data_IF_508377996640
#
_entry.id   IF_508377996640
#
_cell.length_a   1.000
_cell.length_b   1.000
_cell.length_c   1.000
_cell.angle_alpha   90.00
_cell.angle_beta   90.00
_cell.angle_gamma   90.00
#
_symmetry.space_group_name_H-M   'P 1'
#
loop_
_entity.id
_entity.type
_entity.pdbx_description
1 polymer ?
#
# COMPACT_ATOMS: atom_id res chain seq x y z
N UNK A 1 -1.14 -7.26 11.04
CA UNK A 1 -0.50 -8.69 10.85
C UNK A 1 -0.30 -8.44 9.28
N UNK A 2 0.42 -9.52 8.68
CA UNK A 2 0.57 -9.79 7.23
C UNK A 2 -0.93 -9.85 6.45
N UNK A 3 -2.00 -10.74 7.28
CA UNK A 3 -3.20 -11.03 6.99
C UNK A 3 -4.04 -9.55 6.67
N UNK A 4 -3.99 -8.50 7.62
CA UNK A 4 -4.35 -7.00 7.71
C UNK A 4 -3.63 -5.59 6.18
N UNK A 5 -2.67 -5.98 6.20
CA UNK A 5 -2.16 -5.52 4.61
C UNK A 5 -2.83 -6.08 3.33
N UNK A 6 -2.84 -7.70 3.40
CA UNK A 6 -3.04 -8.31 2.50
C UNK A 6 -4.54 -8.28 1.74
N UNK A 7 -5.34 -7.71 3.17
CA UNK A 7 -7.16 -7.43 3.48
C UNK A 7 -7.10 -5.75 2.39
N UNK A 8 -6.50 -5.18 2.85
CA UNK A 8 -6.13 -3.64 2.43
C UNK A 8 -5.79 -3.25 1.38
N UNK A 9 -5.00 -4.04 0.78
CA UNK A 9 -4.44 -4.48 -0.75
C UNK A 9 -5.60 -4.47 -1.67
N UNK A 10 -5.99 -6.35 -1.02
CA UNK A 10 -7.36 -6.92 -1.75
C UNK A 10 -8.07 -5.88 -2.18
N UNK A 11 -8.62 -4.73 -1.67
CA UNK A 11 -9.58 -3.84 -1.61
C UNK A 11 -9.25 -2.69 -1.89
N UNK A 12 -8.13 -2.20 -2.17
CA UNK A 12 -7.40 -0.86 -3.23
C UNK A 12 -7.32 -1.27 -4.54
N UNK A 13 -7.35 -3.04 -4.66
CA UNK A 13 -7.34 -3.40 -6.18
C UNK A 13 -8.17 -3.33 -6.06
N UNK A 14 -9.43 -4.06 -5.71
CA UNK A 14 -10.33 -3.86 -6.14
C UNK A 14 -11.62 -2.51 -6.40
N UNK A 15 -11.41 -1.37 -5.49
CA UNK A 15 -11.91 -0.38 -5.37
C UNK A 15 -11.44 0.59 -6.45
N UNK A 16 -10.25 0.80 -6.36
CA UNK A 16 -9.26 1.71 -6.93
C UNK A 16 -8.53 1.66 -8.47
N UNK A 17 -8.57 0.07 -8.28
CA UNK A 17 -8.01 -0.64 -9.52
C UNK A 17 -6.46 -0.56 -9.61
N UNK A 18 -5.78 -0.74 -8.41
CA UNK A 18 -4.31 -0.23 -7.77
C UNK A 18 -4.00 -1.72 -7.68
N UNK A 19 -2.56 -2.29 -8.84
CA UNK A 19 -2.41 -3.59 -8.10
C UNK A 19 -0.67 -3.75 -7.90
N UNK A 20 -0.47 -2.41 -6.91
CA UNK A 20 0.99 -2.30 -6.88
C UNK A 20 1.58 -2.71 -6.59
N UNK A 21 0.99 -3.73 -5.08
CA UNK A 21 1.18 -4.37 -4.29
C UNK A 21 2.54 -5.30 -4.20
N UNK A 22 3.72 -5.65 -4.00
CA UNK A 22 4.58 -6.56 -3.80
C UNK A 22 4.50 -7.48 -2.71
N UNK A 23 4.23 -7.02 -1.29
CA UNK A 23 4.24 -7.65 -0.16
C UNK A 23 4.46 -6.79 0.68
N UNK A 24 4.75 -7.40 2.35
CA UNK A 24 5.44 -6.97 3.28
C UNK A 24 6.44 -7.73 3.84
N UNK A 25 7.41 -7.38 4.58
CA UNK A 25 8.29 -8.03 5.72
C UNK A 25 8.36 -7.46 6.46
N UNK A 26 9.31 -7.91 7.99
CA UNK A 26 9.27 -7.83 9.34
C UNK A 26 10.66 -6.91 8.77
N UNK A 27 11.41 -6.00 9.68
CA UNK A 27 12.45 -5.31 9.60
C UNK A 27 13.05 -6.07 11.39
N UNK A 28 14.31 -5.56 11.89
CA UNK A 28 14.60 -5.94 12.93
C UNK A 28 14.72 -4.52 13.96
N UNK A 29 13.64 -4.28 13.69
CA UNK A 29 13.03 -3.40 14.61
C UNK A 29 11.53 -3.64 14.54
N UNK A 30 10.79 -4.10 16.21
CA UNK A 30 9.65 -4.89 15.95
C UNK A 30 7.91 -3.69 15.10
N UNK A 31 8.50 -2.62 15.49
CA UNK A 31 7.29 -1.89 15.39
C UNK A 31 7.09 -1.43 13.80
N UNK A 32 8.39 -1.87 12.82
CA UNK A 32 8.39 -1.27 11.71
C UNK A 32 8.55 -2.60 11.23
N UNK A 33 7.50 -2.33 9.69
CA UNK A 33 7.65 -3.50 8.52
C UNK A 33 8.01 -2.51 7.13
N UNK A 34 8.32 -3.03 6.38
CA UNK A 34 8.81 -2.58 4.48
C UNK A 34 7.59 -3.12 4.13
N UNK A 35 7.10 -2.46 3.08
CA UNK A 35 5.97 -2.49 1.80
C UNK A 35 6.86 -2.49 0.96
N UNK A 36 6.91 -3.58 -0.23
CA UNK A 36 7.40 -3.61 -1.42
C UNK A 36 6.16 -3.12 -2.10
N UNK A 37 6.54 -1.84 -3.42
CA UNK A 37 5.59 -1.87 -4.46
C UNK A 37 6.28 -1.37 -5.87
N UNK A 38 5.62 -1.48 -6.98
CA UNK A 38 6.17 -1.00 -8.13
C UNK A 38 5.64 -0.19 -8.43
N UNK A 39 6.23 1.04 -8.57
CA UNK A 39 5.47 2.04 -9.69
C UNK A 39 6.17 2.07 -11.37
N UNK A 40 4.71 1.96 -11.90
CA UNK A 40 5.04 2.46 -13.65
C UNK A 40 4.29 3.42 -13.96
N UNK A 41 4.15 4.09 -15.46
CA UNK A 41 3.60 5.25 -15.82
C UNK A 41 2.39 4.95 -15.35
N UNK A 42 1.25 4.05 -15.22
CA UNK A 42 0.13 4.46 -14.45
C UNK A 42 0.21 5.20 -13.17
N UNK A 43 1.73 4.53 -12.30
CA UNK A 43 1.71 5.38 -10.68
C UNK A 43 1.84 6.82 -10.91
N UNK A 44 2.66 7.20 -11.97
CA UNK A 44 3.27 8.55 -12.44
C UNK A 44 2.25 9.56 -12.84
N UNK A 45 0.96 9.12 -13.07
CA UNK A 45 -0.28 9.74 -13.35
C UNK A 45 -1.25 9.97 -12.29
N UNK A 46 -0.76 9.19 -11.31
CA UNK A 46 -0.74 10.56 -9.65
C UNK A 46 -0.91 10.84 -9.48
N UNK A 47 -1.81 12.24 -9.06
CA UNK A 47 -1.34 13.35 -7.85
C UNK A 47 -0.92 12.82 -6.73
N UNK A 48 0.53 13.59 -6.10
CA UNK A 48 1.00 13.48 -4.97
C UNK A 48 0.13 12.73 -3.50
N UNK A 49 -1.12 13.41 -3.48
CA UNK A 49 -2.17 13.38 -2.83
C UNK A 49 -2.98 12.19 -2.97
N UNK A 50 -3.55 11.82 -4.07
CA UNK A 50 -3.95 10.20 -4.27
C UNK A 50 -3.09 9.29 -3.76
N UNK A 51 -1.68 9.18 -4.17
CA UNK A 51 -0.74 8.66 -3.65
C UNK A 51 -0.58 8.22 -2.11
N UNK A 52 -0.80 9.61 -1.30
CA UNK A 52 -0.68 9.54 0.25
C UNK A 52 -1.99 8.48 0.64
N UNK A 53 -2.85 9.10 -0.29
CA UNK A 53 -4.09 8.62 0.63
C UNK A 53 -4.38 6.99 0.00
N UNK A 54 -3.86 6.35 -0.94
CA UNK A 54 -3.56 5.16 -1.04
C UNK A 54 -3.06 4.20 -0.26
N UNK A 55 -1.63 5.50 0.30
CA UNK A 55 -1.01 4.27 1.36
C UNK A 55 -1.22 4.52 2.35
N UNK A 56 -1.90 5.24 3.23
CA UNK A 56 -2.90 5.98 4.48
C UNK A 56 -3.88 4.54 4.58
N UNK A 57 -4.53 4.40 3.97
CA UNK A 57 -5.45 3.20 3.42
C UNK A 57 -4.86 1.91 3.63
N UNK A 58 -3.65 1.54 2.78
CA UNK A 58 -2.99 0.39 2.80
C UNK A 58 -2.08 -0.01 3.92
N UNK A 59 -1.45 0.99 4.97
CA UNK A 59 -1.46 0.74 6.16
C UNK A 59 -2.38 0.99 7.50
N UNK A 60 -3.61 1.55 7.21
CA UNK A 60 -4.94 1.75 8.53
C UNK A 60 -4.53 3.26 9.29
N UNK A 61 -3.94 4.24 8.57
CA UNK A 61 -3.92 5.26 8.82
C UNK A 61 -4.96 6.27 8.79
N UNK A 62 -6.35 5.88 8.92
CA UNK A 62 -6.85 6.89 8.37
C UNK A 62 -6.50 8.49 8.92
N UNK A 63 -6.92 9.21 7.87
CA UNK A 63 -6.70 10.49 8.76
C UNK A 63 -8.48 11.13 8.72
#
# INVERSE_FOLDING_TARGET
APEAFLRAAIRIARERRVFSWGGTAPTDTPSIRTVEFTAGDATLELAPREVAEIVGELVGSTT
#
